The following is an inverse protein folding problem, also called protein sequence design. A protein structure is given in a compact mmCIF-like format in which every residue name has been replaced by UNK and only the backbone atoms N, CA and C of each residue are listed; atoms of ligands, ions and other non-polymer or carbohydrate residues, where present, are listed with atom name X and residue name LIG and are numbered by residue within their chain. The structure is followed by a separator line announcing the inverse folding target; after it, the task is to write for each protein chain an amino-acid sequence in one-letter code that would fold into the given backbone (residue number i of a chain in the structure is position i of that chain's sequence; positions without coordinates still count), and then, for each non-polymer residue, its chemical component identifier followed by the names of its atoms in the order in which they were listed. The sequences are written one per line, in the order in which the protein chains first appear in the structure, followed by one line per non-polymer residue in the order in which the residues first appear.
data_IF_627540971065
#
_entry.id   IF_627540971065
#
_cell.length_a   1.000
_cell.length_b   1.000
_cell.length_c   1.000
_cell.angle_alpha   90.00
_cell.angle_beta   90.00
_cell.angle_gamma   90.00
#
_symmetry.space_group_name_H-M   'P 1'
#
loop_
_entity.id
_entity.type
_entity.pdbx_description
1 polymer ?
#
# COMPACT_ATOMS: atom_id res chain seq x y z
N UNK A 1 60.77 28.93 31.08
CA UNK A 1 60.25 27.15 30.81
C UNK A 1 58.85 26.75 30.36
N UNK A 2 59.12 26.00 29.45
CA UNK A 2 58.26 25.30 27.95
C UNK A 2 56.62 25.17 28.24
N UNK A 3 55.85 25.61 27.48
CA UNK A 3 55.08 24.80 27.51
C UNK A 3 54.65 23.66 26.33
N UNK A 4 53.97 22.58 26.93
CA UNK A 4 53.81 21.31 25.98
C UNK A 4 52.97 21.29 25.51
N UNK A 5 52.47 21.19 24.19
CA UNK A 5 51.24 21.44 23.50
C UNK A 5 51.20 19.81 23.00
N UNK A 6 50.33 19.05 23.10
CA UNK A 6 50.25 18.15 22.59
C UNK A 6 50.11 17.50 20.97
N UNK A 7 50.97 17.25 20.05
CA UNK A 7 50.82 17.43 18.63
C UNK A 7 49.84 16.51 18.41
N UNK A 8 48.63 16.48 18.05
CA UNK A 8 47.48 15.06 16.31
C UNK A 8 48.19 15.25 15.88
N UNK A 9 48.66 14.02 15.60
CA UNK A 9 48.73 13.05 14.21
C UNK A 9 47.49 12.63 13.79
N UNK A 10 46.91 13.17 12.49
CA UNK A 10 45.89 12.86 12.11
C UNK A 10 46.40 11.20 11.85
N UNK A 11 45.63 10.41 11.96
CA UNK A 11 45.48 8.93 11.13
C UNK A 11 45.48 8.70 9.79
N UNK A 12 46.77 8.28 9.12
CA UNK A 12 46.57 8.40 7.90
C UNK A 12 45.41 7.50 7.09
N UNK A 13 44.21 7.70 6.71
CA UNK A 13 43.37 6.57 6.25
C UNK A 13 44.20 5.41 5.09
N UNK A 14 44.54 4.62 4.61
CA UNK A 14 45.47 3.51 3.70
C UNK A 14 44.40 3.79 2.93
N UNK A 15 44.13 4.60 1.42
CA UNK A 15 43.69 4.74 0.08
C UNK A 15 43.49 2.75 -0.05
N UNK A 16 44.24 2.07 -0.33
CA UNK A 16 44.53 0.76 -0.69
C UNK A 16 43.25 -0.31 0.49
N UNK A 17 42.93 -0.21 1.45
CA UNK A 17 42.49 -0.49 2.30
C UNK A 17 40.77 -0.65 2.33
N UNK A 18 40.62 0.91 1.93
CA UNK A 18 39.20 1.63 1.31
C UNK A 18 38.11 1.00 0.01
N UNK A 19 39.72 1.27 -0.41
CA UNK A 19 39.17 0.47 -2.29
C UNK A 19 38.66 -0.89 -2.14
N UNK A 20 39.35 -1.71 -1.37
CA UNK A 20 39.40 -3.13 -1.48
C UNK A 20 38.36 -3.62 -0.64
N UNK A 21 37.94 -2.97 0.51
CA UNK A 21 36.48 -3.18 1.10
C UNK A 21 35.31 -2.75 0.84
N UNK A 22 35.55 -1.74 -0.28
CA UNK A 22 34.38 -0.98 -1.50
C UNK A 22 34.18 -2.26 -2.00
N UNK A 23 35.03 -2.59 -3.13
CA UNK A 23 34.83 -3.42 -3.85
C UNK A 23 34.34 -5.18 -3.61
N UNK A 24 34.81 -5.71 -2.67
CA UNK A 24 33.90 -6.63 -1.49
C UNK A 24 32.69 -6.48 -1.11
N UNK A 25 32.39 -4.95 -0.92
CA UNK A 25 31.07 -4.60 -0.21
C UNK A 25 30.15 -4.66 -1.76
N UNK A 26 30.78 -4.21 -2.97
CA UNK A 26 29.94 -4.00 -4.08
C UNK A 26 29.42 -5.13 -4.58
N UNK A 27 30.67 -6.12 -4.58
CA UNK A 27 30.49 -7.66 -5.16
C UNK A 27 29.62 -8.36 -4.18
N UNK A 28 29.64 -8.61 -2.72
CA UNK A 28 28.28 -8.84 -1.74
C UNK A 28 27.23 -8.40 -2.15
N UNK A 29 27.03 -7.27 -2.81
CA UNK A 29 25.75 -6.36 -2.93
C UNK A 29 25.31 -7.45 -4.21
N UNK A 30 25.57 -7.51 -5.58
CA UNK A 30 25.90 -7.87 -6.70
C UNK A 30 24.92 -9.38 -6.40
N UNK A 31 25.63 -9.99 -5.51
CA UNK A 31 25.43 -11.27 -4.92
C UNK A 31 24.06 -11.70 -4.57
N UNK A 32 23.85 -10.57 -3.67
CA UNK A 32 22.66 -10.69 -2.39
C UNK A 32 21.31 -9.94 -3.76
N UNK A 33 21.71 -8.96 -4.85
CA UNK A 33 20.34 -8.93 -5.65
C UNK A 33 20.31 -10.02 -6.45
N UNK A 34 21.16 -10.86 -6.87
CA UNK A 34 20.99 -12.31 -7.29
C UNK A 34 20.25 -12.83 -6.56
N UNK A 35 20.26 -13.05 -5.16
CA UNK A 35 19.76 -14.41 -4.55
C UNK A 35 18.03 -13.26 -4.45
N UNK A 36 17.52 -13.07 -5.11
CA UNK A 36 16.35 -12.16 -4.85
C UNK A 36 15.23 -12.37 -5.75
N UNK A 37 14.34 -13.78 -4.62
CA UNK A 37 13.36 -14.67 -6.29
C UNK A 37 12.02 -13.30 -7.09
N UNK A 38 11.35 -13.79 -8.03
CA UNK A 38 10.72 -12.90 -8.50
C UNK A 38 9.46 -12.85 -7.42
N UNK A 39 8.73 -13.49 -6.05
CA UNK A 39 8.15 -13.16 -5.26
C UNK A 39 8.87 -12.03 -4.36
N UNK A 40 10.18 -12.03 -4.16
CA UNK A 40 10.67 -11.18 -3.06
C UNK A 40 10.89 -9.91 -3.37
N UNK A 41 11.09 -9.50 -5.09
CA UNK A 41 11.28 -8.51 -5.69
C UNK A 41 9.75 -7.98 -5.86
N UNK A 42 8.27 -8.86 -5.92
CA UNK A 42 7.08 -8.50 -5.56
C UNK A 42 6.74 -7.64 -4.22
N UNK A 43 7.62 -8.52 -3.40
CA UNK A 43 7.48 -8.04 -1.94
C UNK A 43 7.97 -6.33 -1.53
N UNK A 44 9.38 -6.02 -2.28
CA UNK A 44 10.03 -4.97 -2.25
C UNK A 44 9.19 -4.06 -3.18
N UNK A 45 8.65 -4.64 -3.79
CA UNK A 45 7.54 -3.44 -4.82
C UNK A 45 6.08 -3.13 -4.28
N UNK A 46 6.17 -3.92 -3.06
CA UNK A 46 4.50 -3.77 -2.15
C UNK A 46 5.52 -2.85 -1.21
N UNK A 47 6.33 -3.11 -0.47
CA UNK A 47 6.82 -2.21 0.75
C UNK A 47 6.97 -0.70 0.14
N UNK A 48 7.81 -0.99 -1.36
CA UNK A 48 8.21 0.60 -1.73
C UNK A 48 6.76 1.20 -1.79
N UNK A 49 5.72 0.99 -2.61
CA UNK A 49 4.55 1.57 -2.35
C UNK A 49 3.79 1.62 -1.15
N UNK A 50 3.53 0.76 -0.62
CA UNK A 50 2.71 0.68 0.55
C UNK A 50 3.76 1.13 1.91
N UNK A 51 4.52 1.43 2.07
CA UNK A 51 5.47 1.77 3.34
C UNK A 51 5.92 0.55 3.80
N UNK A 52 4.98 -0.38 4.54
CA UNK A 52 4.74 -1.03 5.38
C UNK A 52 3.81 -2.09 5.35
N UNK A 53 4.21 -3.37 5.54
CA UNK A 53 3.38 -4.86 6.13
C UNK A 53 3.60 -5.01 7.42
N UNK A 54 2.75 -5.82 7.75
CA UNK A 54 2.92 -6.98 8.43
C UNK A 54 3.20 -7.96 8.24
N UNK A 55 3.57 -8.83 9.42
CA UNK A 55 4.52 -10.63 9.08
C UNK A 55 3.05 -11.56 8.65
N UNK A 56 2.26 -11.37 9.29
CA UNK A 56 0.64 -11.95 8.74
C UNK A 56 0.19 -11.45 7.39
N UNK A 57 0.08 -10.02 7.18
CA UNK A 57 -0.02 -9.69 5.82
C UNK A 57 1.01 -10.12 4.66
N UNK A 58 2.17 -10.18 4.75
CA UNK A 58 3.04 -10.85 3.96
C UNK A 58 2.79 -12.14 3.79
N UNK A 59 3.26 -12.97 4.69
CA UNK A 59 2.47 -14.07 4.65
C UNK A 59 1.08 -14.74 3.80
N UNK A 60 -0.16 -13.99 4.45
CA UNK A 60 -1.12 -14.71 3.73
C UNK A 60 -1.23 -14.05 1.94
N UNK A 61 -0.81 -12.68 1.71
CA UNK A 61 -0.60 -11.92 0.17
C UNK A 61 0.53 -12.95 -0.52
N UNK A 62 1.45 -13.16 -0.24
CA UNK A 62 2.75 -14.24 -0.70
C UNK A 62 2.76 -15.33 -0.35
N UNK A 63 2.41 -16.30 0.30
CA UNK A 63 3.16 -17.58 1.08
C UNK A 63 1.82 -18.64 1.15
N UNK A 64 2.32 -20.04 1.17
CA UNK A 64 1.79 -20.84 1.25
C UNK A 64 1.30 -21.06 2.59
N UNK A 65 2.39 -21.07 3.98
CA UNK A 65 2.62 -21.38 5.12
C UNK A 65 3.61 -20.55 5.85
N UNK A 66 2.94 -20.13 6.84
CA UNK A 66 3.66 -18.86 7.96
C UNK A 66 5.16 -19.74 8.10
N UNK A 67 5.63 -20.95 8.60
CA UNK A 67 6.87 -21.21 8.01
C UNK A 67 7.56 -20.88 6.60
N UNK A 68 7.19 -20.96 5.76
CA UNK A 68 7.79 -20.52 4.77
C UNK A 68 8.09 -18.97 4.61
N UNK A 69 7.32 -18.44 4.79
CA UNK A 69 7.06 -16.97 4.99
C UNK A 69 8.13 -16.30 6.19
N UNK A 70 8.35 -17.27 7.53
CA UNK A 70 8.92 -16.45 8.38
C UNK A 70 10.74 -16.66 7.95
N UNK A 71 11.00 -18.33 7.45
CA UNK A 71 12.27 -17.97 7.07
C UNK A 71 12.61 -17.26 5.44
N UNK A 72 12.02 -17.38 5.44
CA UNK A 72 12.02 -16.28 3.72
C UNK A 72 12.27 -14.74 4.30
N UNK A 73 11.50 -14.25 4.98
CA UNK A 73 11.71 -13.21 5.54
C UNK A 73 12.87 -12.88 6.28
N UNK A 74 13.59 -14.00 7.30
CA UNK A 74 14.78 -14.04 7.61
C UNK A 74 15.90 -13.78 6.83
N UNK A 75 15.79 -14.20 5.72
CA UNK A 75 16.37 -14.50 5.44
C UNK A 75 16.94 -12.80 3.96
N UNK A 76 15.64 -12.61 4.22
CA UNK A 76 15.61 -10.80 3.15
C UNK A 76 16.36 -10.20 4.26
N UNK A 77 15.75 -10.42 5.53
CA UNK A 77 16.28 -9.53 6.96
C UNK A 77 17.87 -9.43 6.35
N UNK A 78 18.15 -10.93 6.66
CA UNK A 78 19.71 -10.81 6.47
C UNK A 78 20.67 -10.31 5.55
N UNK A 79 20.26 -10.37 4.53
CA UNK A 79 20.78 -9.59 3.15
C UNK A 79 20.18 -8.31 2.93
N UNK A 80 19.73 -7.68 4.06
CA UNK A 80 19.19 -6.33 4.29
C UNK A 80 18.76 -5.52 3.00
N UNK A 81 17.80 -6.77 2.25
CA UNK A 81 16.30 -6.46 1.52
C UNK A 81 15.29 -5.84 2.29
N UNK A 82 14.90 -5.64 3.42
CA UNK A 82 13.99 -5.36 4.46
C UNK A 82 14.42 -5.26 5.65
N UNK A 83 14.00 -3.94 6.15
CA UNK A 83 14.65 -3.96 7.57
C UNK A 83 12.85 -4.01 8.32
N UNK A 84 13.10 -4.50 9.67
CA UNK A 84 12.06 -4.91 10.16
C UNK A 84 11.97 -4.43 11.76
N UNK A 85 10.74 -4.24 12.44
CA UNK A 85 10.40 -3.46 13.42
C UNK A 85 9.40 -3.80 14.45
N UNK A 86 8.77 -3.68 15.29
CA UNK A 86 7.79 -3.83 16.04
C UNK A 86 6.90 -2.71 16.94
N UNK A 87 6.28 -2.60 16.68
CA UNK A 87 5.24 -1.41 17.03
C UNK A 87 4.43 -1.88 18.07
N UNK A 88 4.54 -1.29 18.94
CA UNK A 88 3.28 -1.63 20.21
C UNK A 88 1.80 -0.86 20.52
N UNK A 89 1.94 -0.04 19.50
CA UNK A 89 0.62 0.42 19.09
C UNK A 89 -0.19 -0.19 18.27
N UNK A 90 0.49 -1.28 17.29
CA UNK A 90 -0.55 -2.25 16.55
C UNK A 90 -1.55 -3.55 17.50
N UNK A 91 -0.66 -4.25 18.92
CA UNK A 91 -1.36 -4.32 20.12
C UNK A 91 -0.91 -5.81 19.80
N UNK A 92 -0.35 -6.48 18.95
CA UNK A 92 -0.25 -7.98 18.59
C UNK A 92 1.50 -8.02 18.28
N UNK A 93 2.07 -7.22 18.83
CA UNK A 93 3.63 -7.56 18.77
C UNK A 93 4.01 -8.01 17.67
N UNK A 94 3.40 -8.47 16.91
CA UNK A 94 4.16 -8.69 15.12
C UNK A 94 5.37 -8.10 15.08
N UNK A 95 6.49 -8.66 13.93
CA UNK A 95 7.64 -7.75 12.88
C UNK A 95 6.46 -6.85 11.72
N UNK A 96 6.78 -6.03 11.97
CA UNK A 96 6.46 -5.02 10.70
C UNK A 96 7.55 -4.92 9.20
N UNK A 97 7.75 -4.90 8.55
CA UNK A 97 8.82 -4.75 7.67
C UNK A 97 8.13 -3.80 6.77
N UNK A 98 9.93 -2.76 6.75
CA UNK A 98 9.71 -1.91 5.20
C UNK A 98 10.94 -1.36 4.59
N UNK A 99 11.29 -1.25 3.63
CA UNK A 99 12.36 -1.45 2.32
C UNK A 99 13.95 -1.35 3.29
N UNK A 100 14.77 -2.13 3.49
CA UNK A 100 16.07 -2.25 3.81
C UNK A 100 16.96 -1.59 3.00
N UNK A 101 18.31 -1.58 3.41
CA UNK A 101 19.30 -1.19 2.33
C UNK A 101 19.53 -1.45 0.90
N UNK A 102 19.52 -2.82 0.79
CA UNK A 102 19.33 -3.10 -0.52
C UNK A 102 18.11 -3.00 -1.09
N UNK A 103 16.74 -3.28 -0.55
CA UNK A 103 15.52 -2.99 -1.12
C UNK A 103 15.09 -1.78 -1.73
N UNK A 104 16.08 -0.79 -1.16
CA UNK A 104 15.71 0.84 -1.81
C UNK A 104 17.04 1.47 -2.67
N UNK A 105 18.00 0.09 -3.00
CA UNK A 105 18.32 -0.12 -4.06
C UNK A 105 17.95 -0.50 -5.18
N UNK A 106 16.98 -1.18 -5.43
CA UNK A 106 16.02 -1.90 -6.24
C UNK A 106 14.72 -0.72 -6.34
N UNK A 107 14.27 -0.30 -5.10
CA UNK A 107 13.25 0.91 -5.38
C UNK A 107 14.03 1.68 -5.39
N UNK A 108 14.44 3.11 -6.06
CA UNK A 108 15.04 4.25 -5.13
C UNK A 108 14.10 5.10 -5.06
N UNK A 109 12.84 5.02 -6.14
CA UNK A 109 11.76 6.04 -6.06
C UNK A 109 10.42 6.11 -5.28
N UNK A 110 10.54 4.96 -4.35
CA UNK A 110 9.85 4.36 -3.34
C UNK A 110 8.90 6.01 -2.59
N UNK A 111 7.69 5.43 -2.23
CA UNK A 111 7.01 6.48 -1.39
C UNK A 111 7.44 6.98 0.00
N UNK A 112 7.90 7.62 0.68
CA UNK A 112 8.98 8.28 1.29
C UNK A 112 8.40 8.88 3.14
N UNK A 113 7.57 9.20 3.45
CA UNK A 113 6.78 9.60 4.60
C UNK A 113 5.37 9.59 4.57
N UNK A 114 4.50 8.27 5.14
CA UNK A 114 3.14 8.22 5.46
C UNK A 114 2.04 9.13 5.62
N UNK A 115 3.11 10.37 6.67
CA UNK A 115 2.35 11.43 7.33
C UNK A 115 3.06 13.04 6.38
N UNK A 116 3.89 12.74 5.72
CA UNK A 116 3.78 14.03 5.43
C UNK A 116 4.10 13.44 3.42
N UNK A 117 3.74 13.39 2.59
CA UNK A 117 3.10 12.81 0.98
C UNK A 117 4.48 13.88 0.96
N UNK A 118 5.01 15.39 0.49
CA UNK A 118 5.34 16.16 0.14
C UNK A 118 7.09 16.42 0.72
N UNK A 119 7.38 14.80 1.47
CA UNK A 119 8.66 14.98 2.30
C UNK A 119 9.66 14.73 1.78
N UNK A 120 11.01 15.23 1.83
CA UNK A 120 12.13 15.06 0.57
C UNK A 120 12.39 13.54 0.79
N UNK A 121 13.25 13.01 -0.05
CA UNK A 121 13.41 11.17 0.15
C UNK A 121 14.10 11.24 0.97
N UNK A 122 13.91 9.77 2.07
CA UNK A 122 14.99 9.69 2.84
C UNK A 122 16.06 9.19 2.37
N UNK A 123 17.28 9.84 3.33
CA UNK A 123 18.61 9.24 2.75
C UNK A 123 19.23 8.11 2.81
N UNK A 124 18.51 7.25 3.57
CA UNK A 124 19.12 5.93 3.85
C UNK A 124 17.67 5.08 4.56
N UNK A 125 17.53 3.81 4.37
CA UNK A 125 16.54 2.80 4.76
C UNK A 125 16.04 3.01 6.32
N UNK A 126 17.24 3.08 6.79
CA UNK A 126 17.27 3.08 8.69
C UNK A 126 15.86 4.71 8.98
N UNK A 127 16.60 5.87 8.25
CA UNK A 127 15.81 7.25 8.36
C UNK A 127 13.92 6.85 7.58
N UNK A 128 13.72 6.30 6.56
CA UNK A 128 12.97 5.77 6.45
C UNK A 128 12.53 4.75 6.97
N UNK A 129 12.31 3.74 7.75
CA UNK A 129 12.05 3.43 8.50
C UNK A 129 11.40 4.21 10.31
N UNK A 130 12.35 5.11 10.47
CA UNK A 130 12.18 6.02 11.66
C UNK A 130 10.82 6.95 11.18
N UNK A 131 10.83 7.55 10.21
CA UNK A 131 9.63 7.98 9.72
C UNK A 131 8.13 7.11 9.36
N UNK A 132 8.50 5.70 9.42
CA UNK A 132 7.42 4.83 9.60
C UNK A 132 6.82 4.64 11.17
N UNK A 133 7.95 4.37 12.31
CA UNK A 133 7.69 4.01 13.07
C UNK A 133 7.53 5.00 14.37
N UNK A 134 6.25 4.54 15.20
CA UNK A 134 5.44 6.00 15.58
C UNK A 134 4.57 7.09 14.64
N UNK A 135 4.57 6.57 13.54
CA UNK A 135 3.95 7.31 12.41
C UNK A 135 2.38 7.11 13.20
N UNK A 136 1.74 8.52 13.25
CA UNK A 136 0.09 8.74 14.04
C UNK A 136 -0.86 7.68 12.61
N UNK A 137 -0.22 7.09 11.44
CA UNK A 137 -1.03 6.72 10.28
C UNK A 137 -0.78 4.95 10.46
N UNK A 138 0.20 4.76 11.44
CA UNK A 138 0.93 3.22 10.82
C UNK A 138 -0.29 2.56 11.13
N UNK A 139 -1.61 2.41 12.46
CA UNK A 139 -2.74 1.48 12.54
C UNK A 139 -3.74 1.85 11.02
N UNK A 140 -3.63 2.70 10.73
CA UNK A 140 -4.92 3.23 9.27
C UNK A 140 -3.80 2.50 8.43
N UNK A 141 -2.28 2.98 7.86
CA UNK A 141 -2.02 1.97 6.57
C UNK A 141 -2.14 0.61 6.91
N UNK A 142 -1.65 -0.02 7.51
CA UNK A 142 -2.03 -1.39 7.91
C UNK A 142 -3.86 -2.15 8.07
N UNK A 143 -4.25 -1.27 8.60
CA UNK A 143 -5.66 -2.07 7.99
C UNK A 143 -6.10 -1.31 6.55
N UNK A 144 -5.53 -0.05 5.71
CA UNK A 144 -6.14 -0.25 4.57
C UNK A 144 -5.00 -0.82 3.72
N UNK A 145 -4.19 -1.96 3.91
CA UNK A 145 -3.31 -2.34 3.05
C UNK A 145 -4.63 -4.00 3.39
N UNK A 146 -4.23 -4.43 4.34
CA UNK A 146 -5.75 -5.35 5.01
C UNK A 146 -6.45 -5.60 3.90
N UNK A 147 -6.75 -4.97 3.17
CA UNK A 147 -8.16 -5.09 2.12
C UNK A 147 -7.43 -5.42 1.01
N UNK A 148 -6.43 -4.96 0.35
CA UNK A 148 -5.87 -5.91 -0.59
C UNK A 148 -5.01 -7.03 -0.77
N UNK A 149 -4.61 -7.38 0.86
CA UNK A 149 -3.84 -8.19 1.45
C UNK A 149 -4.92 -9.46 1.16
N UNK A 150 -6.14 -9.56 1.64
CA UNK A 150 -7.58 -9.99 1.28
C UNK A 150 -7.47 -10.13 0.32
N UNK A 151 -7.73 -9.81 -0.72
CA UNK A 151 -8.24 -9.84 -2.21
C UNK A 151 -6.83 -10.71 -2.68
N UNK A 152 -5.67 -10.36 -2.55
CA UNK A 152 -4.63 -10.98 -2.94
C UNK A 152 -4.23 -12.79 -2.41
N UNK A 153 -5.10 -12.81 -1.19
CA UNK A 153 -5.06 -13.99 -0.19
C UNK A 153 -6.28 -14.74 -1.11
N UNK A 154 -7.49 -14.67 -1.39
CA UNK A 154 -8.23 -14.82 -2.03
C UNK A 154 -8.04 -15.29 -3.84
N UNK A 155 -7.65 -14.08 -4.44
CA UNK A 155 -6.86 -14.77 -5.80
C UNK A 155 -5.91 -15.78 -5.68
N UNK A 156 -5.25 -15.98 -4.67
CA UNK A 156 -3.90 -17.36 -4.65
C UNK A 156 -4.93 -18.20 -5.23
N UNK A 157 -6.52 -18.91 -4.66
CA UNK A 157 -6.95 -19.95 -4.34
C UNK A 157 -7.83 -20.24 -5.35
N UNK A 158 -8.52 -19.11 -6.21
CA UNK A 158 -9.35 -18.68 -7.13
C UNK A 158 -8.66 -18.30 -8.73
N UNK A 159 -8.64 -19.40 -9.36
CA UNK A 159 -7.77 -19.22 -10.39
C UNK A 159 -8.34 -18.14 -11.59
N UNK A 160 -9.87 -17.41 -11.71
CA UNK A 160 -10.30 -16.49 -12.42
C UNK A 160 -10.08 -15.16 -11.95
N UNK A 161 -9.44 -15.22 -10.52
CA UNK A 161 -9.94 -13.85 -9.99
C UNK A 161 -8.55 -12.98 -10.04
N UNK A 162 -8.66 -12.08 -10.21
CA UNK A 162 -7.00 -11.20 -10.06
C UNK A 162 -7.34 -10.03 -9.22
N UNK A 163 -6.31 -9.30 -8.22
CA UNK A 163 -6.56 -7.75 -8.18
C UNK A 163 -5.21 -7.43 -9.44
N UNK A 164 -5.85 -6.93 -10.08
CA UNK A 164 -4.63 -6.35 -11.14
C UNK A 164 -4.10 -5.13 -10.81
N UNK A 165 -4.50 -4.18 -10.04
CA UNK A 165 -3.90 -3.18 -9.67
C UNK A 165 -4.14 -3.12 -8.05
N UNK A 166 -2.94 -2.69 -7.91
CA UNK A 166 -2.91 -2.20 -6.07
C UNK A 166 -2.20 -0.86 -5.98
N UNK A 167 -2.66 0.46 -5.34
CA UNK A 167 -1.90 1.68 -5.21
C UNK A 167 -2.09 1.86 -4.24
N UNK A 168 -0.97 2.57 -3.47
CA UNK A 168 -1.13 3.44 -2.04
C UNK A 168 -1.73 4.94 -2.18
N UNK A 169 -2.60 5.43 -0.91
CA UNK A 169 -2.96 6.63 -1.39
C UNK A 169 -2.05 7.81 -1.87
N UNK A 170 -0.75 7.53 -1.48
CA UNK A 170 0.35 8.83 -2.23
C UNK A 170 0.30 8.42 -4.22
N UNK A 171 0.18 7.40 -4.29
CA UNK A 171 -0.01 6.88 -5.95
C UNK A 171 -0.87 7.14 -6.15
N UNK A 172 -2.14 7.24 -5.83
CA UNK A 172 -3.77 7.31 -6.28
C UNK A 172 -4.02 9.25 -6.17
N UNK A 173 -3.54 9.59 -5.05
CA UNK A 173 -3.35 11.17 -4.89
C UNK A 173 -2.62 11.71 -6.59
N UNK A 174 -1.42 11.06 -6.29
CA UNK A 174 -0.43 11.53 -7.81
C UNK A 174 -1.42 10.89 -8.99
N UNK A 175 -1.63 9.66 -8.91
CA UNK A 175 -2.41 9.89 -10.38
C UNK A 175 -3.85 10.26 -10.94
N UNK A 176 -4.46 11.15 -9.33
CA UNK A 176 -5.68 11.96 -9.28
C UNK A 176 -5.61 13.05 -9.38
N UNK A 177 -4.44 13.73 -9.42
CA UNK A 177 -4.23 15.17 -9.30
C UNK A 177 -4.73 15.98 -9.43
N UNK A 178 -5.23 15.95 -10.38
CA UNK A 178 -6.46 17.13 -11.41
C UNK A 178 -7.72 17.05 -10.76
N UNK A 179 -8.40 15.89 -10.19
CA UNK A 179 -9.44 15.61 -9.93
C UNK A 179 -8.77 16.38 -8.12
N UNK A 180 -7.95 16.46 -7.60
CA UNK A 180 -7.96 16.62 -6.16
C UNK A 180 -8.25 16.03 -5.08
N UNK A 181 -8.50 14.73 -5.56
CA UNK A 181 -9.27 13.08 -4.93
C UNK A 181 -7.66 13.05 -4.29
N UNK A 182 -7.83 12.10 -2.53
CA UNK A 182 -6.92 11.42 -2.33
C UNK A 182 -7.32 10.41 -1.80
N UNK A 183 -8.02 9.49 -1.99
CA UNK A 183 -8.60 8.33 -1.31
C UNK A 183 -6.85 7.29 -0.77
N UNK A 184 -7.51 6.59 0.20
CA UNK A 184 -6.88 5.69 0.99
C UNK A 184 -5.69 4.75 0.10
N UNK A 185 -6.57 4.46 -0.69
CA UNK A 185 -6.50 3.27 -1.59
C UNK A 185 -6.63 3.17 -3.25
N UNK A 186 -6.28 2.64 -4.21
CA UNK A 186 -7.02 2.40 -5.66
C UNK A 186 -6.87 0.98 -6.15
N UNK A 187 -7.34 0.21 -6.14
CA UNK A 187 -7.70 -1.23 -6.88
C UNK A 187 -8.73 -1.15 -8.03
N UNK A 188 -7.89 -2.46 -8.92
CA UNK A 188 -8.83 -2.81 -9.70
C UNK A 188 -8.78 -4.73 -9.83
N UNK A 189 -9.95 -5.05 -9.61
CA UNK A 189 -10.92 -6.37 -9.15
C UNK A 189 -11.51 -7.00 -10.08
N UNK A 190 -10.22 -8.32 -10.35
CA UNK A 190 -11.28 -8.85 -11.79
C UNK A 190 -11.69 -9.96 -11.10
N UNK A 191 -12.69 -10.95 -11.65
CA UNK A 191 -13.77 -12.21 -11.78
C UNK A 191 -14.25 -12.59 -13.29
N UNK A 192 -13.32 -13.19 -13.82
CA UNK A 192 -12.97 -13.89 -15.63
C UNK A 192 -13.37 -11.95 -15.70
N UNK A 193 -14.17 -11.85 -16.82
CA UNK A 193 -14.09 -10.90 -17.87
C UNK A 193 -14.70 -9.67 -16.90
N UNK A 194 -15.43 -9.75 -15.74
CA UNK A 194 -15.47 -8.40 -14.93
C UNK A 194 -14.52 -7.84 -14.44
N UNK A 195 -14.56 -6.52 -14.24
CA UNK A 195 -13.25 -5.71 -13.94
C UNK A 195 -14.24 -4.74 -13.22
N UNK A 196 -13.93 -4.57 -11.57
CA UNK A 196 -14.25 -3.22 -11.16
C UNK A 196 -12.81 -2.40 -10.36
N UNK A 197 -12.75 -1.49 -10.79
CA UNK A 197 -11.78 -0.41 -10.72
C UNK A 197 -12.81 0.44 -9.46
N UNK A 198 -11.92 0.43 -8.25
CA UNK A 198 -12.59 0.91 -6.95
C UNK A 198 -11.63 1.99 -6.10
N UNK A 199 -12.36 3.33 -5.08
CA UNK A 199 -11.58 3.97 -4.40
C UNK A 199 -11.58 3.22 -3.01
N UNK A 200 -10.99 3.24 -1.98
CA UNK A 200 -11.14 2.95 -1.21
C UNK A 200 -10.85 4.33 -0.14
N UNK A 201 -12.14 4.23 0.95
CA UNK A 201 -11.58 5.10 2.37
C UNK A 201 -11.78 4.08 3.61
N UNK A 202 -10.90 3.99 4.22
CA UNK A 202 -10.68 3.17 5.47
C UNK A 202 -10.81 4.07 6.50
N UNK A 203 -11.99 4.06 7.64
CA UNK A 203 -12.84 4.28 8.23
C UNK A 203 -12.28 3.47 9.75
N UNK A 204 -11.28 3.99 10.44
CA UNK A 204 -10.82 3.35 12.00
C UNK A 204 -11.87 3.84 13.02
N UNK A 205 -13.03 4.46 12.24
CA UNK A 205 -14.25 5.06 13.54
C UNK A 205 -13.77 6.40 14.01
N UNK A 206 -12.79 7.63 13.56
CA UNK A 206 -12.52 8.62 14.52
C UNK A 206 -12.93 9.83 13.45
N UNK A 207 -13.45 9.90 12.41
CA UNK A 207 -13.55 10.42 11.62
C UNK A 207 -15.07 10.73 11.92
N UNK A 208 -15.59 12.54 11.68
CA UNK A 208 -17.08 12.72 11.94
C UNK A 208 -17.90 12.55 10.62
N UNK A 209 -19.31 12.29 10.57
CA UNK A 209 -19.81 11.57 9.20
C UNK A 209 -20.11 12.63 8.37
N UNK A 210 -19.83 13.80 8.67
CA UNK A 210 -20.04 15.08 7.58
C UNK A 210 -18.83 15.14 7.44
N UNK A 211 -17.69 14.91 7.31
CA UNK A 211 -16.05 14.92 7.14
C UNK A 211 -16.09 13.95 6.15
N UNK A 212 -16.70 12.56 6.40
CA UNK A 212 -16.88 11.75 4.97
C UNK A 212 -17.73 11.87 4.16
N UNK A 213 -18.85 12.99 4.23
CA UNK A 213 -19.69 13.32 3.36
C UNK A 213 -19.35 14.12 1.91
N UNK A 214 -18.04 15.16 3.05
CA UNK A 214 -17.28 16.22 1.91
C UNK A 214 -16.33 15.54 1.46
N UNK A 215 -15.62 14.56 1.73
CA UNK A 215 -14.75 13.84 0.97
C UNK A 215 -15.17 13.35 -0.48
N UNK A 216 -16.45 12.93 0.22
CA UNK A 216 -17.45 12.08 -1.23
C UNK A 216 -17.48 12.95 -2.45
N UNK A 217 -17.88 14.49 -2.26
CA UNK A 217 -18.37 15.60 -3.18
C UNK A 217 -16.79 16.07 -3.67
N UNK A 218 -15.99 16.09 -2.94
CA UNK A 218 -14.27 15.77 -4.18
C UNK A 218 -14.09 14.88 -5.16
N UNK A 219 -15.07 13.94 -5.63
CA UNK A 219 -14.92 12.84 -6.47
C UNK A 219 -15.64 13.36 -7.24
N UNK A 220 -16.45 14.80 -7.16
CA UNK A 220 -17.27 15.30 -8.60
C UNK A 220 -16.46 15.87 -9.21
N UNK A 221 -15.32 16.05 -9.66
CA UNK A 221 -14.85 16.94 -10.55
C UNK A 221 -13.91 15.45 -11.15
N UNK A 222 -13.96 14.50 -10.46
CA UNK A 222 -12.87 13.65 -11.29
C UNK A 222 -13.83 12.57 -12.45
N UNK A 223 -15.46 13.08 -12.04
CA UNK A 223 -16.51 12.14 -13.31
C UNK A 223 -16.62 13.37 -14.64
N UNK A 224 -15.99 14.29 -14.50
CA UNK A 224 -15.71 15.22 -15.97
C UNK A 224 -14.83 14.69 -16.76
N UNK A 225 -13.57 13.52 -16.20
CA UNK A 225 -12.88 13.54 -17.37
C UNK A 225 -12.51 12.16 -17.20
N UNK A 226 -12.44 11.40 -15.91
CA UNK A 226 -11.92 10.34 -15.40
C UNK A 226 -13.02 9.00 -15.18
N UNK A 227 -12.51 8.10 -14.29
CA UNK A 227 -13.54 7.00 -14.26
C UNK A 227 -14.51 7.39 -13.19
N UNK A 228 -15.71 6.22 -13.33
CA UNK A 228 -16.79 6.57 -12.48
C UNK A 228 -16.62 5.01 -11.76
N UNK A 229 -15.64 5.11 -10.88
CA UNK A 229 -15.45 3.96 -9.87
C UNK A 229 -16.15 4.04 -8.53
N UNK A 230 -16.44 2.99 -8.10
CA UNK A 230 -17.34 2.72 -6.44
C UNK A 230 -16.59 3.28 -5.24
N UNK A 231 -16.74 4.26 -4.82
CA UNK A 231 -15.85 4.70 -3.52
C UNK A 231 -16.19 3.51 -2.37
N UNK A 232 -15.29 2.68 -1.88
CA UNK A 232 -15.42 1.43 -0.73
C UNK A 232 -15.20 2.15 0.17
N UNK A 233 -16.14 2.84 1.55
CA UNK A 233 -16.11 2.99 2.73
C UNK A 233 -16.44 1.57 3.55
N UNK A 234 -14.90 1.36 4.06
CA UNK A 234 -14.66 0.31 5.05
C UNK A 234 -14.67 0.63 6.53
N UNK A 235 -15.59 0.57 7.00
CA UNK A 235 -16.04 0.57 8.33
C UNK A 235 -15.97 -0.15 9.28
N UNK A 236 -15.33 0.02 10.71
CA UNK A 236 -15.20 -0.75 12.07
C UNK A 236 -16.17 -1.66 12.43
N UNK A 237 -17.66 -1.37 12.15
CA UNK A 237 -18.54 -1.66 13.30
C UNK A 237 -19.78 -1.78 12.14
N UNK A 238 -20.84 -2.86 12.26
CA UNK A 238 -22.22 -2.40 11.83
C UNK A 238 -22.99 -1.69 11.70
N UNK A 239 -22.54 -0.90 12.98
CA UNK A 239 -23.34 0.47 14.07
C UNK A 239 -22.78 1.69 13.49
N UNK A 240 -21.68 1.83 12.34
CA UNK A 240 -21.26 2.68 11.97
C UNK A 240 -21.81 2.78 10.83
N UNK A 241 -21.73 1.36 9.95
CA UNK A 241 -21.92 1.06 8.61
C UNK A 241 -23.66 1.60 8.33
N UNK A 242 -24.91 1.30 9.41
CA UNK A 242 -26.03 1.70 9.38
C UNK A 242 -25.83 2.97 9.56
N UNK A 243 -25.39 3.98 10.12
CA UNK A 243 -25.34 5.52 10.59
C UNK A 243 -24.82 6.01 8.88
N UNK A 244 -23.97 5.59 8.67
CA UNK A 244 -23.52 6.05 7.27
C UNK A 244 -24.42 5.93 5.75
N UNK A 245 -25.03 4.72 5.79
CA UNK A 245 -26.17 4.50 4.84
C UNK A 245 -27.39 5.29 5.14
N UNK A 246 -27.51 5.24 6.57
CA UNK A 246 -28.42 6.67 6.94
C UNK A 246 -28.39 7.68 6.42
N UNK A 247 -27.61 8.30 6.86
CA UNK A 247 -26.91 9.93 6.77
C UNK A 247 -26.23 9.62 4.39
N UNK A 248 -26.34 8.26 3.78
CA UNK A 248 -26.41 8.89 2.25
C UNK A 248 -27.64 8.26 2.00
N UNK A 249 -28.76 7.63 2.24
CA UNK A 249 -30.16 7.96 1.72
C UNK A 249 -30.47 9.36 1.10
N UNK A 250 -30.78 9.20 -0.04
CA UNK A 250 -30.85 9.59 -0.85
C UNK A 250 -30.14 11.13 -0.94
N UNK A 251 -29.30 10.76 -0.84
CA UNK A 251 -28.27 11.85 -1.10
C UNK A 251 -27.72 11.78 -2.04
N UNK A 252 -27.53 12.55 -3.72
CA UNK A 252 -26.86 12.17 -4.74
C UNK A 252 -25.21 12.39 -4.30
N UNK A 253 -24.83 11.06 -5.24
CA UNK A 253 -23.35 11.18 -5.15
C UNK A 253 -22.79 10.81 -6.52
N UNK A 254 -21.29 11.73 -6.63
CA UNK A 254 -21.25 11.81 -8.29
C UNK A 254 -20.74 10.45 -8.42
N UNK A 255 -20.09 9.77 -7.66
CA UNK A 255 -19.66 7.88 -7.74
C UNK A 255 -20.60 6.81 -6.72
N UNK A 256 -20.78 5.88 -7.60
CA UNK A 256 -21.69 4.55 -6.70
C UNK A 256 -20.71 4.79 -5.56
N UNK A 257 -21.77 4.45 -4.24
CA UNK A 257 -20.75 4.45 -2.73
C UNK A 257 -21.24 3.36 -2.07
N UNK A 258 -20.57 2.51 -1.27
CA UNK A 258 -20.44 1.21 -1.12
C UNK A 258 -20.18 1.38 0.04
N UNK A 259 -20.46 0.38 1.22
CA UNK A 259 -20.13 -0.08 2.75
C UNK A 259 -19.69 -0.85 3.02
N UNK A 260 -18.34 -1.61 3.10
CA UNK A 260 -18.47 -2.67 4.01
C UNK A 260 -17.95 -2.69 5.27
N UNK A 261 -18.04 -3.67 6.31
CA UNK A 261 -17.00 -3.90 7.24
C UNK A 261 -15.94 -4.24 7.77
N UNK A 262 -15.09 -3.69 8.53
CA UNK A 262 -13.43 -4.55 8.63
C UNK A 262 -13.54 -6.44 8.24
N UNK A 263 -14.28 -6.38 8.85
CA UNK A 263 -14.34 -7.87 9.98
C UNK A 263 -14.71 -9.01 8.42
N UNK A 264 -15.37 -8.21 7.43
CA UNK A 264 -15.97 -8.98 6.35
C UNK A 264 -14.96 -9.28 5.32
N UNK A 265 -15.17 -10.57 4.45
CA UNK A 265 -14.37 -10.82 3.69
C UNK A 265 -13.92 -9.72 2.22
N UNK A 266 -13.34 -8.83 2.19
CA UNK A 266 -13.92 -8.15 0.40
C UNK A 266 -14.02 -8.61 -0.39
N UNK A 267 -13.25 -10.19 -0.78
CA UNK A 267 -14.23 -10.33 -1.77
C UNK A 267 -15.57 -11.33 -2.23
N UNK A 268 -16.09 -11.52 -0.86
CA UNK A 268 -17.61 -12.22 -0.63
C UNK A 268 -18.36 -10.85 -0.64
N UNK A 269 -19.87 -11.16 -0.30
CA UNK A 269 -21.35 -10.45 -0.22
C UNK A 269 -21.06 -9.41 0.95
N UNK A 270 -19.58 -8.78 0.67
CA UNK A 270 -19.39 -7.68 2.05
C UNK A 270 -20.25 -6.50 1.83
N UNK A 271 -20.33 -6.34 0.28
CA UNK A 271 -20.94 -4.11 -0.01
C UNK A 271 -22.08 -4.40 -0.41
N UNK A 272 -22.37 -3.49 1.19
CA UNK A 272 -23.72 -2.67 0.83
C UNK A 272 -23.88 -1.35 -0.04
N UNK A 273 -24.47 -1.23 -1.11
CA UNK A 273 -25.04 0.00 -1.58
C UNK A 273 -25.67 0.75 -1.17
N UNK A 274 -25.14 2.48 -0.75
CA UNK A 274 -26.01 3.60 -0.16
C UNK A 274 -27.44 3.44 -1.23
N UNK A 275 -27.53 3.19 -2.44
CA UNK A 275 -28.67 3.66 -3.14
C UNK A 275 -29.65 1.96 -3.06
N UNK A 276 -28.86 1.15 -2.44
CA UNK A 276 -29.51 -0.01 -2.38
C UNK A 276 -29.27 -0.88 -0.76
N UNK A 277 -29.69 -0.28 0.11
CA UNK A 277 -29.11 -1.11 1.60
C UNK A 277 -29.68 -2.16 2.05
N UNK A 278 -30.64 -2.77 1.45
CA UNK A 278 -30.95 -4.15 1.33
C UNK A 278 -30.17 -5.15 0.51
N UNK A 279 -29.09 -4.87 -0.14
CA UNK A 279 -28.63 -5.74 -1.22
C UNK A 279 -27.67 -6.11 -0.72
N UNK A 280 -26.43 -7.44 -0.18
CA UNK A 280 -24.92 -7.75 -0.25
C UNK A 280 -24.72 -7.74 -1.15
N UNK A 281 -23.89 -7.16 -2.14
CA UNK A 281 -22.91 -7.47 -3.04
C UNK A 281 -21.73 -8.14 -2.93
N UNK A 282 -21.25 -8.96 -4.14
CA UNK A 282 -19.98 -9.17 -4.50
C UNK A 282 -19.30 -8.07 -4.52
N UNK A 283 -17.93 -7.82 -4.50
CA UNK A 283 -16.94 -6.71 -5.06
C UNK A 283 -16.94 -6.23 -6.67
N UNK A 284 -16.95 -7.66 -7.44
CA UNK A 284 -17.12 -7.48 -9.16
C UNK A 284 -18.44 -7.07 -9.32
N UNK A 285 -19.61 -7.21 -8.35
CA UNK A 285 -20.94 -6.62 -8.79
C UNK A 285 -20.91 -5.27 -8.52
N UNK A 286 -20.11 -4.86 -8.17
CA UNK A 286 -20.40 -2.90 -8.13
C UNK A 286 -20.40 -2.17 -9.08
N UNK A 287 -21.59 -1.52 -9.06
CA UNK A 287 -21.09 -0.23 -10.63
C UNK A 287 -19.61 -0.13 -10.68
N UNK A 288 -18.92 0.01 -11.84
CA UNK A 288 -17.88 0.61 -12.24
C UNK A 288 -17.78 0.85 -13.70
N UNK A 289 -17.41 2.12 -13.73
CA UNK A 289 -17.43 2.98 -15.24
C UNK A 289 -15.83 3.35 -15.33
N UNK A 290 -14.76 2.35 -16.65
CA UNK A 290 -13.56 2.64 -16.61
C UNK A 290 -12.89 4.30 -17.21
N UNK A 291 -14.71 4.94 -17.36
CA UNK A 291 -14.45 6.08 -18.44
C UNK A 291 -14.13 6.10 -19.78
N UNK A 292 -13.76 7.13 -20.66
CA UNK A 292 -13.43 7.35 -21.87
C UNK A 292 -11.10 6.56 -21.71
N UNK A 293 -11.37 5.76 -23.09
CA UNK A 293 -9.69 5.22 -22.76
C UNK A 293 -8.65 6.42 -23.36
N UNK A 294 -7.96 7.04 -22.08
CA UNK A 294 -7.65 8.10 -22.16
C UNK A 294 -6.19 8.11 -21.12
N UNK A 295 -4.92 7.98 -20.87
CA UNK A 295 -4.39 7.90 -19.83
C UNK A 295 -4.24 8.96 -19.24
N UNK A 296 -4.55 10.03 -19.99
CA UNK A 296 -4.75 11.21 -18.96
C UNK A 296 -5.64 11.38 -18.11
N UNK A 297 -6.45 10.76 -18.05
CA UNK A 297 -8.07 10.66 -17.13
C UNK A 297 -7.79 9.29 -16.96
N UNK A 298 -7.21 8.29 -16.95
CA UNK A 298 -7.18 6.62 -16.49
C UNK A 298 -5.91 6.55 -16.23
N UNK A 299 -5.12 6.81 -15.52
CA UNK A 299 -3.70 6.68 -15.73
C UNK A 299 -3.55 4.61 -15.74
N UNK A 300 -2.78 4.49 -16.73
CA UNK A 300 -2.70 2.85 -16.96
C UNK A 300 -3.74 2.17 -17.52
N UNK A 301 -4.71 2.51 -17.41
CA UNK A 301 -6.86 1.89 -18.12
C UNK A 301 -6.26 -0.08 -17.99
N UNK A 302 -6.23 -0.15 -17.38
CA UNK A 302 -5.80 -1.62 -17.31
C UNK A 302 -6.53 -2.56 -18.47
N UNK A 303 -5.70 -2.53 -19.49
CA UNK A 303 -6.32 -3.17 -21.01
C UNK A 303 -6.06 -4.56 -20.36
N UNK A 304 -6.81 -5.57 -20.89
CA UNK A 304 -6.23 -6.97 -20.52
C UNK A 304 -4.74 -7.77 -21.47
N UNK A 305 -4.02 -7.74 -20.75
CA UNK A 305 -2.71 -8.15 -21.82
C UNK A 305 -2.88 -9.30 -22.67
N UNK A 306 -4.07 -9.81 -22.16
CA UNK A 306 -4.33 -11.04 -23.09
C UNK A 306 -4.95 -10.84 -24.14
N UNK A 307 -5.48 -10.33 -24.64
CA UNK A 307 -6.60 -9.91 -25.47
C UNK A 307 -5.90 -9.74 -27.16
N UNK A 308 -4.38 -9.61 -27.01
CA UNK A 308 -3.69 -9.78 -27.99
C UNK A 308 -2.41 -10.80 -28.76
N UNK A 309 -3.18 -11.90 -27.76
CA UNK A 309 -2.15 -13.48 -28.26
C UNK A 309 -2.69 -14.08 -28.40
#
# INVERSE_FOLDING_TARGET
MSTDRPVFHPRSSNPRLLASRSTTSRRSRLENLRRLTLRDRQLLAWLAEHYVLSADQITDAAFTSRRSARLRLATLHGIEAVSRFVDITTGDGQYLYALGPLGMLVHPTAYNDPDRPDARAPRSSIERTERIVGSSRLAHLLGTNQLFVDLLAHARTHPNVRLARWWSEQHATAAYALAGIRPDGHGVWCVGDQQVGFFLEHDNGTEPLAVVLRKLRGYERLTQFGPRYPVLLRVRSRRREANLLRALAGVPTAMPVATGIHDEHPAGPAWTLATEPGLRRWLHELPSDHGPDNPATNPHRYTDRDADL
#
